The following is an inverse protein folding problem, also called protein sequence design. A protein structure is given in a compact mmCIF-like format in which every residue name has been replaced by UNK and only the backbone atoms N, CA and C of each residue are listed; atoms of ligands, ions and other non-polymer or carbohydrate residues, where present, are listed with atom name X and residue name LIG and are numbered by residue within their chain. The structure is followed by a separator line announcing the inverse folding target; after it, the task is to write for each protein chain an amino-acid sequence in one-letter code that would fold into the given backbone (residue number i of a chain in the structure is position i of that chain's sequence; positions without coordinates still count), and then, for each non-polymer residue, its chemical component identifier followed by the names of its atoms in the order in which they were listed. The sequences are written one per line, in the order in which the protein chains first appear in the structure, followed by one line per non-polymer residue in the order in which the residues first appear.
data_IF_213155396950
#
_entry.id   IF_213155396950
#
_cell.length_a   1.000
_cell.length_b   1.000
_cell.length_c   1.000
_cell.angle_alpha   90.00
_cell.angle_beta   90.00
_cell.angle_gamma   90.00
#
_symmetry.space_group_name_H-M   'P 1'
#
loop_
_entity.id
_entity.type
_entity.pdbx_description
1 polymer ?
#
# COMPACT_ATOMS: atom_id res chain seq x y z
N UNK A 1 33.71 -37.56 -3.38
CA UNK A 1 34.11 -36.82 -2.59
C UNK A 1 33.26 -35.66 -2.81
N UNK A 2 31.91 -35.38 -2.52
CA UNK A 2 31.05 -34.31 -3.13
C UNK A 2 29.41 -33.94 -2.27
N UNK A 3 30.05 -33.45 -1.13
CA UNK A 3 28.55 -33.55 -0.57
C UNK A 3 28.94 -32.50 0.67
N UNK A 4 29.96 -31.00 0.23
CA UNK A 4 30.04 -29.60 1.02
C UNK A 4 29.46 -28.62 1.07
N UNK A 5 28.67 -28.36 -0.71
CA UNK A 5 28.59 -26.96 -0.76
C UNK A 5 27.14 -26.38 -0.68
N UNK A 6 26.00 -27.49 0.37
CA UNK A 6 24.69 -26.83 0.06
C UNK A 6 24.70 -26.11 1.70
N UNK A 7 25.55 -25.86 2.49
CA UNK A 7 25.43 -25.27 3.70
C UNK A 7 25.13 -23.97 4.36
N UNK A 8 26.04 -23.53 2.77
CA UNK A 8 26.27 -21.61 3.30
C UNK A 8 25.43 -20.58 2.35
N UNK A 9 24.31 -21.54 2.26
CA UNK A 9 22.62 -20.84 1.50
C UNK A 9 22.24 -20.52 2.90
N UNK A 10 22.06 -20.94 3.72
CA UNK A 10 21.07 -20.80 4.66
C UNK A 10 21.11 -19.83 6.00
N UNK A 11 22.58 -19.46 6.13
CA UNK A 11 23.18 -18.61 7.23
C UNK A 11 23.57 -17.10 6.98
N UNK A 12 22.98 -16.79 5.57
CA UNK A 12 22.73 -14.95 5.06
C UNK A 12 21.36 -14.56 5.25
N UNK A 13 20.38 -15.45 5.27
CA UNK A 13 19.20 -15.03 5.35
C UNK A 13 18.22 -14.83 6.60
N UNK A 14 19.18 -15.48 8.06
CA UNK A 14 19.20 -15.36 9.35
C UNK A 14 19.65 -14.22 9.71
N UNK A 15 20.73 -13.26 9.03
CA UNK A 15 21.40 -12.00 9.70
C UNK A 15 20.52 -11.02 9.61
N UNK A 16 19.67 -10.58 8.43
CA UNK A 16 18.78 -9.36 8.42
C UNK A 16 17.66 -9.52 8.87
N UNK A 17 17.34 -9.53 10.20
CA UNK A 17 16.04 -10.17 11.02
C UNK A 17 16.68 -9.42 12.37
N UNK A 18 17.51 -9.89 12.82
CA UNK A 18 18.18 -9.19 14.02
C UNK A 18 18.64 -7.99 14.33
N UNK A 19 18.39 -7.16 13.51
CA UNK A 19 18.55 -5.32 13.65
C UNK A 19 17.27 -4.61 13.61
N UNK A 20 16.39 -5.40 13.66
CA UNK A 20 14.64 -4.29 13.65
C UNK A 20 13.96 -4.39 14.83
N UNK A 21 14.70 -4.88 15.94
CA UNK A 21 13.67 -4.90 17.21
C UNK A 21 15.12 -4.11 18.15
N UNK A 22 15.56 -3.24 17.82
CA UNK A 22 16.33 -2.10 18.82
C UNK A 22 15.69 -1.14 19.22
N UNK A 23 14.78 -0.79 18.11
CA UNK A 23 14.09 0.98 18.20
C UNK A 23 13.25 1.26 18.87
N UNK A 24 12.71 0.43 19.88
CA UNK A 24 11.20 0.54 20.39
C UNK A 24 11.43 0.35 21.88
N UNK A 25 12.26 1.36 22.73
CA UNK A 25 12.65 1.18 23.93
C UNK A 25 11.44 2.99 24.52
N UNK A 26 10.13 2.80 25.27
CA UNK A 26 9.91 4.36 25.89
C UNK A 26 10.85 5.15 26.65
N UNK A 27 10.98 6.54 26.91
CA UNK A 27 11.56 6.80 27.90
C UNK A 27 10.71 7.10 29.03
N UNK A 28 11.26 6.47 30.41
CA UNK A 28 10.70 6.50 31.47
C UNK A 28 10.48 8.34 32.19
N UNK A 29 9.77 8.98 32.29
CA UNK A 29 9.90 10.33 32.72
C UNK A 29 9.14 10.60 34.58
N UNK A 30 10.00 10.76 35.65
CA UNK A 30 9.57 10.67 36.42
C UNK A 30 10.07 12.26 36.71
N UNK A 31 9.77 13.18 37.19
CA UNK A 31 9.83 13.95 38.12
C UNK A 31 8.33 15.11 38.20
N UNK A 32 8.47 15.47 39.47
CA UNK A 32 6.80 15.85 39.71
C UNK A 32 7.37 17.11 40.56
N UNK A 33 6.72 18.11 40.89
CA UNK A 33 6.25 19.27 41.91
C UNK A 33 6.64 20.93 42.05
N UNK A 34 5.47 21.38 42.71
CA UNK A 34 5.48 22.69 42.80
C UNK A 34 6.41 23.84 42.73
N UNK A 35 6.10 25.55 43.01
CA UNK A 35 4.86 26.21 43.18
C UNK A 35 4.94 27.40 43.15
N UNK A 36 3.92 27.85 42.95
CA UNK A 36 2.85 29.19 43.05
C UNK A 36 3.86 30.88 43.03
N UNK A 37 2.83 31.85 42.51
CA UNK A 37 2.02 32.92 43.13
C UNK A 37 3.48 34.16 41.84
N UNK A 38 2.28 34.94 40.77
CA UNK A 38 1.85 35.93 41.04
C UNK A 38 1.45 37.23 40.34
N UNK A 39 0.03 37.81 40.27
CA UNK A 39 -0.79 38.36 39.48
C UNK A 39 -0.41 39.97 39.49
N UNK A 40 -0.27 40.28 38.61
CA UNK A 40 -0.17 41.67 38.03
C UNK A 40 0.06 41.88 36.78
N UNK A 41 -1.01 43.63 36.64
CA UNK A 41 -1.79 43.95 35.32
C UNK A 41 -1.08 44.49 34.29
N UNK A 42 -1.62 44.11 33.19
CA UNK A 42 -1.66 45.32 32.01
C UNK A 42 -0.25 46.56 31.92
N UNK A 43 0.49 46.37 30.35
CA UNK A 43 0.30 47.84 29.72
C UNK A 43 1.08 47.22 28.26
N UNK A 44 0.61 48.29 27.32
CA UNK A 44 0.10 48.34 25.73
C UNK A 44 2.05 49.10 25.49
N UNK A 45 2.27 48.05 25.03
CA UNK A 45 3.31 49.37 23.49
C UNK A 45 3.58 48.18 22.65
N UNK A 46 2.96 48.64 21.50
CA UNK A 46 3.20 48.61 20.29
C UNK A 46 4.73 49.33 19.80
N UNK A 47 5.50 48.73 19.57
CA UNK A 47 6.92 49.43 18.40
C UNK A 47 7.84 48.62 17.59
N UNK A 48 7.68 48.58 16.52
CA UNK A 48 8.46 48.75 15.54
C UNK A 48 9.53 46.86 15.66
N UNK A 49 8.61 46.29 14.14
CA UNK A 49 9.76 45.43 13.75
C UNK A 49 10.64 45.86 12.79
N UNK A 50 11.60 45.91 13.15
CA UNK A 50 12.62 46.59 11.97
C UNK A 50 12.34 45.14 11.27
N UNK A 51 12.56 45.41 9.78
CA UNK A 51 12.16 44.64 8.50
C UNK A 51 13.81 44.23 8.07
N UNK A 52 13.97 43.16 8.68
CA UNK A 52 15.19 42.41 8.16
C UNK A 52 14.41 41.58 6.88
N UNK A 53 15.01 41.39 6.12
CA UNK A 53 14.69 41.06 4.65
C UNK A 53 15.64 40.19 4.16
N UNK A 54 15.50 38.87 5.22
CA UNK A 54 15.50 37.51 5.01
C UNK A 54 14.92 37.44 3.60
N UNK A 55 15.80 37.02 2.32
CA UNK A 55 15.32 36.66 0.90
C UNK A 55 15.17 35.20 1.44
N UNK A 56 14.46 34.93 2.06
CA UNK A 56 13.71 33.40 1.72
C UNK A 56 13.63 33.16 0.32
N UNK A 57 14.06 32.63 -0.03
CA UNK A 57 14.24 31.52 -1.70
C UNK A 57 12.29 30.84 -0.90
N UNK A 58 12.05 31.72 -1.80
CA UNK A 58 10.24 31.17 -2.39
C UNK A 58 10.50 30.04 -2.21
N UNK A 59 11.29 28.78 -1.89
CA UNK A 59 10.62 27.63 -2.45
C UNK A 59 9.02 27.36 -2.68
N UNK A 60 8.90 27.80 -4.28
CA UNK A 60 7.74 27.46 -4.70
C UNK A 60 6.94 25.95 -4.03
N UNK A 61 5.90 26.20 -3.37
CA UNK A 61 5.31 25.00 -2.96
C UNK A 61 5.01 24.20 -4.10
N UNK A 62 5.44 23.79 -4.87
CA UNK A 62 5.54 22.75 -5.99
C UNK A 62 4.11 21.42 -5.61
N UNK A 63 3.22 22.06 -5.65
CA UNK A 63 2.16 21.28 -5.79
C UNK A 63 2.61 20.10 -6.97
N UNK A 64 3.40 19.13 -6.65
CA UNK A 64 3.54 18.09 -7.44
C UNK A 64 2.38 17.67 -7.87
N UNK A 65 1.71 17.32 -9.34
CA UNK A 65 0.30 16.95 -10.17
C UNK A 65 0.75 15.05 -9.65
N UNK A 66 -0.11 14.85 -9.43
CA UNK A 66 -0.27 13.05 -9.13
C UNK A 66 -1.43 12.85 -10.43
N UNK A 67 -1.05 14.39 -11.74
CA UNK A 67 -2.28 13.09 -12.70
C UNK A 67 -1.14 12.33 -13.90
N UNK A 68 -0.16 12.14 -13.53
CA UNK A 68 0.00 10.90 -14.42
C UNK A 68 -0.19 9.83 -13.48
N UNK A 69 0.20 9.58 -12.36
CA UNK A 69 -0.45 8.45 -12.17
C UNK A 69 -2.73 8.22 -11.88
N UNK A 70 -2.53 9.07 -12.58
CA UNK A 70 -4.54 9.23 -11.88
C UNK A 70 -4.94 8.22 -12.78
N UNK A 71 -4.77 7.78 -14.13
CA UNK A 71 -5.56 6.92 -15.15
C UNK A 71 -4.74 5.13 -14.73
N UNK A 72 -3.44 5.29 -14.65
CA UNK A 72 -3.28 3.25 -13.84
C UNK A 72 -3.50 3.74 -12.58
N UNK A 73 -3.88 4.84 -11.65
CA UNK A 73 -4.02 3.82 -10.08
C UNK A 73 -5.45 3.80 -10.34
N UNK A 74 -6.52 3.96 -11.13
CA UNK A 74 -7.76 4.37 -11.28
C UNK A 74 -8.47 2.91 -11.64
N UNK A 75 -7.46 2.51 -13.03
CA UNK A 75 -7.61 0.89 -13.24
C UNK A 75 -6.91 0.03 -12.47
N UNK A 76 -5.65 -0.07 -11.81
CA UNK A 76 -5.38 -0.99 -11.18
C UNK A 76 -6.65 -0.80 -9.38
N UNK A 77 -7.09 0.33 -9.09
CA UNK A 77 -8.29 0.13 -8.42
C UNK A 77 -8.95 -0.76 -8.48
N UNK A 78 -9.92 -0.47 -9.86
CA UNK A 78 -10.90 -1.24 -9.96
C UNK A 78 -10.67 -2.59 -10.52
N UNK A 79 -9.56 -3.02 -10.78
CA UNK A 79 -9.26 -4.20 -11.12
C UNK A 79 -8.89 -4.93 -9.96
N UNK A 80 -8.10 -4.47 -8.86
CA UNK A 80 -8.50 -4.96 -7.82
C UNK A 80 -9.66 -5.35 -6.79
N UNK A 81 -10.53 -4.79 -7.09
CA UNK A 81 -11.40 -4.23 -6.78
C UNK A 81 -12.25 -5.74 -7.02
N UNK A 82 -12.07 -5.63 -8.25
CA UNK A 82 -12.69 -7.25 -9.18
C UNK A 82 -12.05 -8.55 -8.71
N UNK A 83 -11.19 -8.74 -8.27
CA UNK A 83 -10.68 -9.49 -7.59
C UNK A 83 -10.95 -10.09 -6.79
N UNK A 84 -11.10 -8.79 -5.43
CA UNK A 84 -11.49 -9.25 -4.58
C UNK A 84 -12.86 -9.89 -4.30
N UNK A 85 -13.72 -8.92 -5.34
CA UNK A 85 -15.38 -10.16 -5.54
C UNK A 85 -14.98 -11.46 -6.05
N UNK A 86 -13.90 -11.90 -6.63
CA UNK A 86 -14.02 -13.35 -7.89
C UNK A 86 -13.05 -14.14 -6.11
N UNK A 87 -12.54 -13.97 -5.31
CA UNK A 87 -11.99 -14.17 -4.33
C UNK A 87 -13.22 -14.57 -3.06
N UNK A 88 -14.14 -13.44 -3.18
CA UNK A 88 -15.77 -13.81 -2.44
C UNK A 88 -16.26 -15.22 -2.77
N UNK A 89 -16.39 -14.75 -4.21
CA UNK A 89 -17.05 -16.48 -5.44
C UNK A 89 -16.62 -17.06 -5.23
N UNK A 90 -15.34 -17.48 -5.39
CA UNK A 90 -14.27 -18.42 -4.93
C UNK A 90 -14.47 -19.16 -3.62
N UNK A 91 -14.46 -17.99 -2.62
CA UNK A 91 -14.82 -18.71 -1.06
C UNK A 91 -16.07 -19.69 -1.04
N UNK A 92 -17.16 -19.00 -1.51
CA UNK A 92 -18.36 -19.59 -1.58
C UNK A 92 -18.47 -20.54 -2.32
N UNK A 93 -18.24 -21.26 -2.82
CA UNK A 93 -17.54 -22.24 -3.89
C UNK A 93 -16.79 -23.29 -2.66
N UNK A 94 -15.65 -22.91 -2.25
CA UNK A 94 -15.22 -23.45 -1.57
C UNK A 94 -15.91 -23.75 -0.02
N UNK A 95 -17.09 -23.73 0.25
CA UNK A 95 -17.94 -23.93 1.74
C UNK A 95 -17.31 -23.14 2.46
N UNK A 96 -16.14 -22.35 2.21
CA UNK A 96 -15.69 -21.27 2.97
C UNK A 96 -16.86 -20.24 3.70
N UNK A 97 -17.74 -19.87 3.22
CA UNK A 97 -18.79 -18.75 3.04
C UNK A 97 -18.77 -18.19 4.68
N UNK A 98 -18.75 -16.76 4.45
CA UNK A 98 -18.40 -15.70 5.91
C UNK A 98 -17.18 -16.67 6.82
N UNK A 99 -15.95 -17.02 6.52
CA UNK A 99 -14.70 -16.87 7.06
C UNK A 99 -13.72 -15.88 6.65
N UNK A 100 -12.78 -16.07 7.52
CA UNK A 100 -12.09 -14.83 7.61
C UNK A 100 -11.06 -14.96 6.06
N UNK A 101 -11.05 -16.32 5.38
CA UNK A 101 -10.57 -15.52 3.53
C UNK A 101 -11.88 -15.26 2.99
N UNK A 102 -12.91 -15.00 3.28
CA UNK A 102 -14.08 -14.16 2.64
C UNK A 102 -13.66 -12.99 2.88
N UNK A 103 -13.74 -12.95 4.40
CA UNK A 103 -13.59 -11.55 4.60
C UNK A 103 -12.01 -10.35 4.35
N UNK A 104 -11.59 -11.51 3.93
CA UNK A 104 -10.21 -10.98 3.38
C UNK A 104 -10.56 -10.42 2.11
N UNK A 105 -11.21 -11.91 1.08
CA UNK A 105 -11.47 -10.96 -0.25
C UNK A 105 -12.30 -9.63 0.03
N UNK A 106 -13.18 -9.68 0.52
CA UNK A 106 -14.10 -7.83 0.97
C UNK A 106 -12.88 -7.10 1.08
N UNK A 107 -12.56 -6.82 1.92
CA UNK A 107 -11.15 -6.31 2.56
C UNK A 107 -9.98 -5.92 0.76
N UNK A 108 -9.93 -6.28 0.41
CA UNK A 108 -9.27 -6.65 -0.97
C UNK A 108 -9.88 -5.70 -1.72
N UNK A 109 -11.69 -5.87 -1.83
CA UNK A 109 -12.43 -5.09 -2.75
C UNK A 109 -12.52 -4.12 -2.45
N UNK A 110 -12.28 -3.79 -1.07
CA UNK A 110 -12.60 -1.89 -0.45
C UNK A 110 -11.70 -1.38 -0.83
N UNK A 111 -10.48 -1.84 -0.52
CA UNK A 111 -9.30 -1.24 -1.51
C UNK A 111 -8.56 -0.87 -2.18
N UNK A 112 -9.53 -1.92 -3.30
CA UNK A 112 -9.72 -1.87 -4.92
C UNK A 112 -10.63 -0.30 -4.83
N UNK A 113 -11.63 -0.12 -4.51
CA UNK A 113 -12.52 1.28 -4.33
C UNK A 113 -12.08 2.17 -4.10
N UNK A 114 -11.28 1.77 -2.89
CA UNK A 114 -10.10 3.17 -2.51
C UNK A 114 -9.32 3.76 -3.60
N UNK A 115 -8.97 2.73 -4.09
CA UNK A 115 -7.32 3.25 -4.68
C UNK A 115 -8.03 3.44 -6.04
N UNK A 116 -9.43 3.02 -6.81
CA UNK A 116 -9.85 3.92 -7.63
C UNK A 116 -10.17 5.54 -7.47
N UNK A 117 -11.11 6.01 -6.47
CA UNK A 117 -11.40 6.57 -6.04
C UNK A 117 -10.34 7.73 -5.84
N UNK A 118 -9.16 7.40 -5.28
CA UNK A 118 -7.77 8.14 -5.37
C UNK A 118 -7.01 8.63 -6.69
N UNK A 119 -7.27 7.26 -8.19
CA UNK A 119 -7.07 8.04 -8.85
C UNK A 119 -7.78 8.19 -9.85
N UNK A 120 -9.64 8.92 -9.65
CA UNK A 120 -10.08 9.88 -9.82
C UNK A 120 -9.70 10.97 -9.47
N UNK A 121 -9.49 11.32 -8.13
CA UNK A 121 -9.03 12.60 -7.28
C UNK A 121 -7.94 13.11 -7.58
N UNK A 122 -6.77 12.25 -7.80
CA UNK A 122 -5.61 12.69 -8.75
C UNK A 122 -5.53 13.18 -10.33
N UNK A 123 -6.74 13.18 -10.57
CA UNK A 123 -6.84 14.34 -11.92
C UNK A 123 -7.07 15.83 -11.80
N UNK A 124 -7.19 15.95 -9.88
CA UNK A 124 -7.61 17.26 -9.75
C UNK A 124 -6.74 17.89 -9.12
N UNK A 125 -6.41 19.21 -9.21
CA UNK A 125 -5.04 19.94 -8.88
C UNK A 125 -5.25 20.03 -7.02
N UNK A 126 -6.51 20.01 -6.40
CA UNK A 126 -6.84 20.49 -5.54
C UNK A 126 -7.35 19.70 -4.85
N UNK A 127 -7.27 18.31 -5.13
CA UNK A 127 -8.07 16.85 -4.64
C UNK A 127 -7.17 15.64 -3.69
N UNK A 128 -5.70 16.81 -3.50
CA UNK A 128 -4.70 15.91 -2.70
C UNK A 128 -4.89 15.25 -1.34
N UNK A 129 -5.85 16.03 -0.79
CA UNK A 129 -6.48 15.81 0.51
C UNK A 129 -7.44 14.32 0.04
N UNK A 130 -7.97 14.10 -0.52
CA UNK A 130 -8.74 13.07 -0.87
C UNK A 130 -7.75 12.05 -1.39
N UNK A 131 -6.87 11.94 -1.96
CA UNK A 131 -5.89 11.19 -2.88
C UNK A 131 -4.95 10.43 -1.70
N UNK A 132 -4.60 11.43 -0.57
CA UNK A 132 -4.09 10.66 0.81
C UNK A 132 -5.48 9.68 2.06
N UNK A 133 -6.30 10.45 1.61
CA UNK A 133 -7.67 9.90 2.67
C UNK A 133 -7.65 8.56 1.94
N UNK A 134 -7.95 8.32 0.92
CA UNK A 134 -8.37 6.95 -0.07
C UNK A 134 -7.07 6.04 0.01
N UNK A 135 -5.47 6.68 -0.08
CA UNK A 135 -4.82 5.63 -0.20
C UNK A 135 -4.49 4.92 1.28
N UNK A 136 -4.68 5.73 2.16
CA UNK A 136 -4.57 5.47 3.48
C UNK A 136 -5.94 4.66 4.01
N UNK A 137 -6.97 4.95 3.89
CA UNK A 137 -8.01 4.17 3.69
C UNK A 137 -7.86 2.71 3.58
N UNK A 138 -7.39 2.76 2.21
CA UNK A 138 -6.98 1.25 0.84
C UNK A 138 -5.84 0.56 1.99
N UNK A 139 -4.80 1.44 2.61
CA UNK A 139 -4.11 0.63 3.65
C UNK A 139 -4.80 -0.09 4.40
N UNK A 140 -5.61 0.78 5.44
CA UNK A 140 -5.85 0.45 6.03
C UNK A 140 -6.98 -1.48 6.05
N UNK A 141 -7.56 -1.26 4.97
CA UNK A 141 -8.51 -2.16 4.93
C UNK A 141 -7.33 -3.57 3.98
N UNK A 142 -6.36 -3.22 3.89
CA UNK A 142 -5.56 -4.16 3.51
C UNK A 142 -4.90 -4.79 4.44
N UNK A 143 -4.76 -4.22 5.73
CA UNK A 143 -4.34 -4.32 7.02
C UNK A 143 -5.28 -5.24 7.67
N UNK A 144 -6.39 -4.66 7.80
CA UNK A 144 -7.85 -5.57 8.10
C UNK A 144 -7.74 -7.09 7.53
N UNK A 145 -7.81 -6.96 6.31
CA UNK A 145 -7.64 -8.12 5.52
C UNK A 145 -6.24 -9.13 6.03
N UNK A 146 -5.39 -8.59 6.15
CA UNK A 146 -3.88 -9.58 6.86
C UNK A 146 -4.63 -9.83 8.12
N UNK A 147 -5.29 -9.15 8.92
CA UNK A 147 -6.00 -10.01 10.49
C UNK A 147 -7.09 -10.99 9.99
N UNK A 148 -7.62 -10.83 8.65
CA UNK A 148 -8.89 -12.10 8.45
C UNK A 148 -8.20 -13.22 7.87
N UNK A 149 -7.22 -12.97 7.29
CA UNK A 149 -6.07 -14.04 6.63
C UNK A 149 -5.28 -15.10 7.82
N UNK A 150 -5.27 -14.34 8.81
CA UNK A 150 -4.45 -15.00 10.27
C UNK A 150 -5.78 -15.72 10.77
N UNK A 151 -7.28 -15.24 10.96
CA UNK A 151 -8.12 -16.21 11.25
C UNK A 151 -8.29 -17.05 10.47
N UNK A 152 -8.40 -16.90 9.01
CA UNK A 152 -8.68 -17.78 7.68
C UNK A 152 -7.64 -18.92 8.35
N UNK A 153 -6.42 -19.00 8.73
CA UNK A 153 -5.22 -20.17 8.69
C UNK A 153 -5.92 -20.64 10.03
N UNK A 154 -6.06 -20.29 11.07
CA UNK A 154 -6.87 -20.54 12.39
C UNK A 154 -7.79 -21.29 11.95
N UNK A 155 -9.16 -21.17 11.49
CA UNK A 155 -10.18 -21.85 10.85
C UNK A 155 -9.65 -23.15 10.17
N UNK A 156 -8.89 -22.56 9.19
CA UNK A 156 -8.38 -24.05 8.41
C UNK A 156 -7.32 -25.35 8.95
N UNK A 157 -7.07 -24.86 10.31
CA UNK A 157 -6.65 -25.70 11.23
C UNK A 157 -7.03 -26.48 11.88
N UNK A 158 -8.82 -25.46 12.56
CA UNK A 158 -9.60 -26.26 13.42
C UNK A 158 -10.32 -27.39 12.61
N UNK A 159 -10.34 -26.85 11.15
CA UNK A 159 -11.63 -27.49 10.50
C UNK A 159 -10.26 -29.20 9.63
N UNK A 160 -8.89 -29.25 10.10
CA UNK A 160 -7.98 -30.08 9.55
C UNK A 160 -7.25 -29.91 8.25
N UNK A 161 -7.83 -28.91 7.90
CA UNK A 161 -7.37 -28.95 6.28
C UNK A 161 -5.83 -27.62 6.31
N UNK A 162 -4.79 -28.83 6.14
CA UNK A 162 -3.58 -28.33 6.34
C UNK A 162 -2.96 -27.93 5.47
N UNK A 163 -3.51 -28.12 3.97
CA UNK A 163 -2.74 -27.36 2.74
C UNK A 163 -3.50 -26.43 2.34
N UNK A 164 -4.71 -26.18 2.61
CA UNK A 164 -5.64 -24.74 2.30
C UNK A 164 -5.18 -23.74 3.82
N UNK A 165 -4.48 -24.20 4.83
CA UNK A 165 -3.96 -23.42 5.78
C UNK A 165 -2.58 -23.11 5.13
N UNK A 166 -1.88 -23.57 4.95
CA UNK A 166 -0.74 -23.01 4.33
C UNK A 166 -0.78 -22.43 3.01
N UNK A 167 -1.50 -22.93 2.21
CA UNK A 167 -1.92 -21.42 0.76
C UNK A 167 -2.42 -20.30 1.46
N UNK A 168 -3.42 -20.18 2.18
CA UNK A 168 -3.43 -18.69 3.45
C UNK A 168 -2.83 -18.00 3.66
N UNK A 169 -1.88 -18.50 4.30
CA UNK A 169 -0.56 -18.61 5.38
C UNK A 169 0.56 -17.79 4.14
N UNK A 170 0.49 -18.17 3.14
CA UNK A 170 1.47 -17.25 2.26
C UNK A 170 1.02 -16.15 1.65
N UNK A 171 -0.11 -15.61 1.62
CA UNK A 171 -0.61 -14.72 1.40
C UNK A 171 -0.82 -13.60 2.45
N UNK A 172 -0.33 -14.04 4.05
CA UNK A 172 -0.19 -13.00 4.93
C UNK A 172 0.84 -12.08 4.79
N UNK A 173 1.97 -12.06 4.28
CA UNK A 173 3.14 -11.55 4.62
C UNK A 173 3.28 -10.44 3.16
N UNK A 174 2.68 -10.72 1.78
CA UNK A 174 2.60 -9.71 0.42
C UNK A 174 1.59 -8.93 0.85
N UNK A 175 -0.39 -9.53 1.28
CA UNK A 175 -0.83 -8.34 1.74
C UNK A 175 -0.54 -7.15 2.78
N UNK A 176 -0.15 -7.59 3.71
CA UNK A 176 1.11 -7.05 4.94
C UNK A 176 1.60 -5.77 4.32
N UNK A 177 2.58 -6.51 3.83
CA UNK A 177 3.51 -5.42 2.25
C UNK A 177 2.82 -4.60 1.67
N UNK A 178 1.58 -4.80 0.81
CA UNK A 178 1.15 -4.45 0.40
C UNK A 178 0.18 -2.54 0.94
N UNK A 179 -0.48 -3.45 2.19
CA UNK A 179 -1.17 -2.47 3.12
C UNK A 179 0.25 -1.26 3.46
N UNK A 180 1.45 -2.04 3.90
CA UNK A 180 2.35 -0.92 4.63
C UNK A 180 3.26 0.20 3.19
N UNK A 181 3.13 -0.15 1.68
CA UNK A 181 3.82 0.63 1.20
C UNK A 181 2.49 1.59 0.83
N UNK A 182 1.43 0.97 0.79
CA UNK A 182 0.33 2.00 -0.11
C UNK A 182 -0.65 3.17 1.26
N UNK A 183 0.23 2.88 2.07
CA UNK A 183 0.02 3.51 3.88
C UNK A 183 2.01 4.81 3.79
N UNK A 184 2.68 4.15 3.09
CA UNK A 184 3.78 5.04 2.82
C UNK A 184 3.30 5.89 1.81
N UNK A 185 2.47 5.35 0.72
CA UNK A 185 2.12 6.34 -0.16
C UNK A 185 1.50 7.69 0.25
N UNK A 186 0.31 6.80 0.44
CA UNK A 186 -0.24 8.47 1.45
C UNK A 186 0.35 9.33 2.64
N UNK A 187 1.14 8.49 3.43
CA UNK A 187 2.22 9.63 4.09
C UNK A 187 3.85 10.77 3.32
N UNK A 188 4.02 9.75 2.81
CA UNK A 188 4.73 10.31 1.67
C UNK A 188 4.10 11.82 0.82
N UNK A 189 2.94 11.33 0.26
CA UNK A 189 2.42 12.57 0.46
C UNK A 189 2.13 14.12 1.04
N UNK A 190 1.49 13.40 1.93
CA UNK A 190 1.06 14.32 3.14
C UNK A 190 2.36 15.01 3.69
N UNK A 191 3.49 14.45 3.56
CA UNK A 191 4.64 14.52 4.36
C UNK A 191 5.22 15.72 3.37
N UNK A 192 4.71 15.73 1.89
CA UNK A 192 5.34 16.52 0.50
C UNK A 192 6.48 16.18 -0.15
N UNK A 193 7.07 14.61 0.14
CA UNK A 193 8.43 14.04 -0.59
C UNK A 193 7.86 14.22 -1.42
N UNK A 194 9.05 13.74 -2.35
CA UNK A 194 9.09 13.89 -3.71
C UNK A 194 8.74 12.78 -4.55
N UNK A 195 8.50 13.32 -5.70
CA UNK A 195 7.48 12.37 -6.81
C UNK A 195 8.79 11.06 -6.38
N UNK A 196 9.62 11.25 -6.59
CA UNK A 196 10.67 9.72 -6.65
C UNK A 196 9.92 8.69 -5.60
N UNK A 197 10.17 9.04 -4.36
CA UNK A 197 9.60 9.01 -3.32
C UNK A 197 7.94 8.00 -3.63
N UNK A 198 7.61 8.78 -3.99
CA UNK A 198 6.09 8.59 -3.59
C UNK A 198 5.66 7.43 -4.87
N UNK A 199 6.34 7.66 -6.26
CA UNK A 199 6.87 6.46 -7.02
C UNK A 199 7.24 5.09 -6.52
N UNK A 200 8.18 4.94 -5.76
CA UNK A 200 8.79 3.65 -5.21
C UNK A 200 7.53 3.35 -4.53
N UNK A 201 7.40 3.88 -3.63
CA UNK A 201 6.19 3.19 -2.53
C UNK A 201 5.32 2.53 -3.79
N UNK A 202 4.56 3.41 -4.74
CA UNK A 202 3.69 2.92 -5.79
C UNK A 202 3.98 1.37 -6.54
N UNK A 203 5.03 1.59 -6.64
CA UNK A 203 5.92 0.31 -7.25
C UNK A 203 5.77 -0.62 -6.72
N UNK A 204 6.44 -0.58 -5.05
CA UNK A 204 6.43 -1.52 -4.19
C UNK A 204 4.99 -2.03 -3.93
N UNK A 205 3.99 -1.10 -3.75
CA UNK A 205 2.68 -1.86 -3.35
C UNK A 205 2.37 -2.70 -4.58
N UNK A 206 2.76 -2.39 -5.98
CA UNK A 206 2.23 -3.06 -7.16
C UNK A 206 3.27 -4.56 -7.14
N UNK A 207 4.51 -4.59 -6.89
CA UNK A 207 5.11 -5.85 -6.66
C UNK A 207 4.76 -6.43 -5.37
N UNK A 208 3.99 -6.27 -4.34
CA UNK A 208 3.79 -6.94 -3.20
C UNK A 208 2.01 -7.33 -3.63
N UNK A 209 1.67 -6.48 -4.23
CA UNK A 209 0.33 -7.42 -4.87
C UNK A 209 0.45 -8.56 -5.96
N UNK A 210 1.44 -8.04 -6.89
CA UNK A 210 2.07 -9.31 -7.89
C UNK A 210 1.99 -10.86 -6.73
N UNK A 211 3.33 -10.76 -5.82
CA UNK A 211 3.46 -11.98 -5.39
C UNK A 211 1.81 -12.27 -4.04
N UNK A 212 1.19 -11.54 -3.86
CA UNK A 212 -0.51 -11.74 -3.50
C UNK A 212 -1.12 -12.41 -4.46
N UNK A 213 -1.36 -12.13 -6.24
CA UNK A 213 -1.77 -12.83 -6.79
C UNK A 213 -0.92 -14.23 -7.35
N UNK A 214 -0.03 -14.58 -7.05
CA UNK A 214 0.40 -16.20 -6.69
C UNK A 214 0.06 -16.54 -6.31
N UNK A 215 -0.75 -16.42 -4.95
CA UNK A 215 -0.80 -17.06 -3.76
C UNK A 215 -2.39 -17.23 -3.88
N UNK A 216 -3.05 -16.61 -4.58
CA UNK A 216 -4.39 -16.35 -4.98
C UNK A 216 -4.88 -17.40 -6.14
N UNK A 217 -4.05 -17.16 -7.08
CA UNK A 217 -4.01 -18.59 -8.46
C UNK A 217 -4.06 -19.65 -7.38
N UNK A 218 -3.41 -20.35 -6.38
CA UNK A 218 -2.96 -21.22 -6.40
C UNK A 218 -3.82 -22.08 -4.84
N UNK A 219 -4.79 -20.81 -4.74
CA UNK A 219 -5.92 -21.58 -3.71
C UNK A 219 -6.64 -22.74 -3.79
N UNK A 220 -7.34 -22.42 -4.90
CA UNK A 220 -7.48 -24.08 -5.99
C UNK A 220 -7.28 -23.90 -7.15
N UNK A 221 -6.21 -24.94 -7.53
CA UNK A 221 -6.03 -24.94 -9.05
C UNK A 221 -6.95 -25.26 -10.19
N UNK A 222 -7.74 -25.77 -9.59
CA UNK A 222 -9.40 -26.55 -10.33
C UNK A 222 -10.17 -25.19 -10.69
N UNK A 223 -10.09 -23.98 -9.95
CA UNK A 223 -11.33 -23.00 -9.60
C UNK A 223 -10.89 -21.96 -10.73
N UNK A 224 -11.62 -21.77 -11.96
CA UNK A 224 -11.98 -20.36 -12.96
C UNK A 224 -11.92 -19.03 -11.81
N UNK A 225 -12.47 -19.43 -10.75
CA UNK A 225 -12.70 -18.00 -10.00
C UNK A 225 -11.22 -17.75 -9.47
N UNK A 226 -10.45 -18.43 -8.92
CA UNK A 226 -9.28 -18.08 -8.34
C UNK A 226 -8.20 -18.10 -9.34
N UNK A 227 -8.06 -18.60 -10.35
CA UNK A 227 -7.20 -18.12 -11.96
C UNK A 227 -7.88 -16.61 -12.57
N UNK A 228 -9.01 -16.14 -11.87
CA UNK A 228 -9.86 -15.23 -12.56
C UNK A 228 -9.36 -13.65 -11.67
N UNK A 229 -9.34 -14.38 -10.54
CA UNK A 229 -8.99 -13.37 -9.52
C UNK A 229 -7.81 -12.99 -9.33
N UNK A 230 -6.77 -13.66 -9.41
CA UNK A 230 -4.96 -13.84 -9.56
C UNK A 230 -4.75 -12.75 -10.78
N UNK A 231 -5.49 -12.92 -12.07
CA UNK A 231 -5.11 -12.17 -13.15
C UNK A 231 -5.75 -10.54 -13.39
N UNK A 232 -6.41 -10.46 -12.44
CA UNK A 232 -7.33 -8.93 -12.15
C UNK A 232 -6.35 -8.37 -11.16
N UNK A 233 -5.76 -9.51 -10.28
CA UNK A 233 -4.80 -8.34 -9.29
C UNK A 233 -3.32 -8.29 -9.53
N UNK A 234 -2.66 -9.37 -11.05
CA UNK A 234 -1.91 -9.02 -11.79
C UNK A 234 -1.97 -7.98 -12.48
N UNK A 235 -3.07 -7.47 -13.42
CA UNK A 235 -3.44 -6.45 -13.87
C UNK A 235 -3.16 -5.09 -13.18
N UNK A 236 -3.86 -5.79 -11.42
CA UNK A 236 -3.96 -4.38 -11.04
C UNK A 236 -2.13 -4.08 -10.26
N UNK A 237 -1.48 -5.04 -10.11
CA UNK A 237 0.14 -5.00 -9.42
C UNK A 237 0.63 -4.00 -10.73
N UNK A 238 0.42 -4.22 -12.48
CA UNK A 238 1.17 -3.88 -13.34
C UNK A 238 0.65 -2.20 -13.20
N UNK A 239 -0.69 -2.19 -13.05
CA UNK A 239 -1.36 -0.75 -13.40
C UNK A 239 -0.97 0.46 -12.07
N UNK A 240 -0.64 -0.36 -11.38
CA UNK A 240 -0.02 0.08 -9.90
C UNK A 240 1.76 1.00 -10.12
N UNK A 241 2.57 -0.27 -10.71
CA UNK A 241 3.67 -0.31 -10.77
C UNK A 241 3.78 0.91 -11.97
N UNK A 242 2.87 0.85 -13.02
CA UNK A 242 3.02 2.13 -13.98
C UNK A 242 2.32 3.36 -13.53
N UNK A 243 1.38 3.47 -12.92
CA UNK A 243 1.38 4.75 -11.53
C UNK A 243 2.45 5.08 -11.20
N UNK A 244 3.47 4.26 -10.72
CA UNK A 244 4.51 4.80 -10.02
C UNK A 244 5.62 5.25 -11.46
N UNK A 245 6.14 4.66 -12.90
CA UNK A 245 6.58 4.90 -13.38
C UNK A 245 6.52 6.15 -13.92
N UNK A 246 5.12 6.76 -14.65
CA UNK A 246 4.26 7.90 -15.11
C UNK A 246 4.92 9.02 -13.92
N UNK A 247 4.77 8.70 -12.73
CA UNK A 247 4.90 9.81 -11.58
C UNK A 247 6.28 10.54 -11.59
N UNK A 248 7.65 9.31 -11.85
CA UNK A 248 9.20 9.56 -12.49
C UNK A 248 9.52 10.14 -13.88
N UNK A 249 7.98 10.11 -14.75
CA UNK A 249 8.26 10.51 -15.78
C UNK A 249 8.70 9.74 -17.24
N UNK A 250 8.51 8.28 -16.91
CA UNK A 250 8.84 7.14 -17.47
C UNK A 250 7.65 7.69 -19.05
N UNK A 251 7.75 7.62 -19.53
CA UNK A 251 6.91 7.55 -20.59
C UNK A 251 6.96 6.42 -20.86
N UNK A 252 5.44 5.96 -21.12
CA UNK A 252 5.22 4.51 -22.37
C UNK A 252 5.52 4.70 -23.53
N UNK A 253 6.37 3.98 -24.07
CA UNK A 253 6.82 3.75 -24.97
C UNK A 253 4.81 4.04 -26.52
N UNK A 254 4.83 4.91 -26.82
CA UNK A 254 3.61 5.20 -27.64
C UNK A 254 3.54 4.05 -28.75
N UNK A 255 2.56 2.67 -28.82
CA UNK A 255 3.14 1.72 -29.97
C UNK A 255 2.73 3.35 -31.34
N UNK A 256 3.88 2.96 -32.13
CA UNK A 256 3.97 3.24 -33.12
C UNK A 256 3.05 3.26 -34.14
N UNK A 257 2.21 3.95 -34.23
CA UNK A 257 0.80 3.38 -35.44
C UNK A 257 1.16 3.56 -36.54
N UNK A 258 0.85 2.77 -36.83
CA UNK A 258 0.73 2.48 -38.62
C UNK A 258 0.47 3.30 -39.11
N UNK A 259 2.06 3.82 -39.87
CA UNK A 259 1.41 5.39 -40.96
C UNK A 259 0.15 4.55 -41.62
N UNK A 260 -1.23 5.44 -42.03
CA UNK A 260 -2.12 5.54 -42.82
C UNK A 260 -1.47 5.80 -44.36
N UNK A 261 -1.75 4.61 -45.27
CA UNK A 261 -1.34 4.81 -46.03
C UNK A 261 -2.97 5.82 -46.68
N UNK A 262 -2.17 7.06 -47.31
CA UNK A 262 -3.16 7.69 -47.81
C UNK A 262 -3.41 7.17 -49.36
N UNK A 263 -4.02 6.42 -49.48
CA UNK A 263 -4.85 6.43 -51.04
C UNK A 263 -4.98 7.78 -51.96
#
# INVERSE_FOLDING_TARGET
MKSVTIALGCIIQLLSLATLIQAFAPPTNNNAIMTTHHYHQQSTQIKQYTTQQRTQQTTTTQLYSLKPAALPLMDSGKALARSGELLIDLTSKLDLYGGGLSAAGANIRNCGDCLAQAGASARMKTATELVIDELREGSDCLREGTDKLTRAVEESEVDGNTVLKDKIGKMIVPMKQASLWLEEVGASILQKESLDVIAGHLISTGEALLLLSMTVEVLDEESEDGKLSAQRMVYASEQMILAGKELKGEKKDKPKGKSWIKG
#
